data_IF_881341357011
#
_entry.id   IF_881341357011
#
_cell.length_a   1.000
_cell.length_b   1.000
_cell.length_c   1.000
_cell.angle_alpha   90.00
_cell.angle_beta   90.00
_cell.angle_gamma   90.00
#
_symmetry.space_group_name_H-M   'P 1'
#
loop_
_entity.id
_entity.type
_entity.pdbx_description
1 polymer ?
#
# COMPACT_ATOMS: atom_id res chain seq x y z
N UNK A 1 -11.70 4.99 1.53
CA UNK A 1 -11.36 3.85 3.05
C UNK A 1 -9.50 3.91 3.24
N UNK A 2 -9.51 3.12 4.66
CA UNK A 2 -8.17 3.86 5.27
C UNK A 2 -7.18 2.14 5.77
N UNK A 3 -5.95 1.95 5.38
CA UNK A 3 -5.36 0.72 5.70
C UNK A 3 -4.49 1.30 6.49
N UNK A 4 -3.32 0.18 7.55
CA UNK A 4 -2.88 0.31 7.88
C UNK A 4 -2.21 -0.45 7.26
N UNK A 5 -0.88 -0.25 6.71
CA UNK A 5 -0.14 -0.86 5.98
C UNK A 5 1.64 -1.24 5.95
N UNK A 6 2.05 -1.93 6.66
CA UNK A 6 3.29 -2.62 6.64
C UNK A 6 4.26 -2.90 5.83
N UNK A 7 5.17 -2.18 5.18
CA UNK A 7 6.15 -2.84 4.24
C UNK A 7 7.31 -2.68 4.75
N UNK A 8 8.02 -4.59 4.85
CA UNK A 8 8.76 -4.55 5.82
C UNK A 8 9.03 -4.53 7.39
N UNK A 9 9.41 -3.96 7.34
CA UNK A 9 9.89 -2.61 9.01
C UNK A 9 9.24 -1.82 9.49
N UNK A 10 8.02 -1.15 8.19
CA UNK A 10 8.21 0.45 8.22
C UNK A 10 6.13 0.02 7.86
N UNK A 11 5.90 0.95 8.83
CA UNK A 11 4.70 1.05 8.56
C UNK A 11 3.55 2.43 7.98
N UNK A 12 3.09 2.69 7.37
CA UNK A 12 2.35 3.78 6.76
C UNK A 12 0.81 3.80 6.80
N UNK A 13 0.10 4.93 7.06
CA UNK A 13 -1.32 4.81 6.84
C UNK A 13 -1.43 5.66 5.35
N UNK A 14 -2.83 4.03 4.66
CA UNK A 14 -2.81 4.32 3.28
C UNK A 14 -4.58 5.05 3.25
N UNK A 15 -4.80 5.82 2.79
CA UNK A 15 -6.22 6.28 2.56
C UNK A 15 -6.89 6.45 0.95
N UNK A 16 -7.62 5.37 0.36
CA UNK A 16 -8.29 5.44 -1.14
C UNK A 16 -8.91 6.68 -0.90
N UNK A 17 -8.81 7.76 -1.30
CA UNK A 17 -9.81 8.54 -1.48
C UNK A 17 -10.93 8.36 -2.57
N UNK A 18 -10.59 7.97 -3.46
CA UNK A 18 -10.92 7.74 -5.23
C UNK A 18 -10.41 6.99 -5.84
N UNK A 19 -10.46 6.60 -7.13
CA UNK A 19 -10.08 5.81 -7.97
C UNK A 19 -8.36 6.31 -8.62
N UNK A 20 -8.25 7.50 -8.45
CA UNK A 20 -6.81 8.13 -9.16
C UNK A 20 -6.09 8.70 -7.79
N UNK A 21 -6.54 9.27 -6.84
CA UNK A 21 -6.27 9.15 -5.68
C UNK A 21 -5.87 9.03 -4.01
N UNK A 22 -4.71 8.44 -3.57
CA UNK A 22 -4.19 7.73 -2.52
C UNK A 22 -3.43 8.69 -1.37
N UNK A 23 -3.65 9.40 -0.13
CA UNK A 23 -3.33 10.03 0.95
C UNK A 23 -2.33 8.19 1.28
N UNK A 24 -0.69 8.84 1.58
CA UNK A 24 0.02 8.05 2.54
C UNK A 24 0.92 8.84 3.68
N UNK A 25 0.76 8.43 4.70
CA UNK A 25 0.96 9.47 5.49
C UNK A 25 0.73 10.81 5.73
N UNK A 26 -0.31 11.34 5.20
CA UNK A 26 -1.42 12.87 5.10
C UNK A 26 -0.89 13.52 4.02
N UNK A 27 -0.08 12.56 3.29
CA UNK A 27 -0.31 13.15 1.59
C UNK A 27 -0.50 12.46 0.87
N UNK A 28 -0.91 13.46 -0.25
CA UNK A 28 -1.80 12.84 -1.48
C UNK A 28 -1.04 13.10 -2.50
N UNK A 29 -1.17 11.48 -3.32
CA UNK A 29 -0.40 10.99 -4.64
C UNK A 29 -1.28 10.90 -5.75
N UNK A 30 -1.20 11.54 -6.11
CA UNK A 30 -2.24 10.78 -7.98
C UNK A 30 -1.26 9.58 -8.62
N UNK A 31 -2.63 9.12 -8.57
CA UNK A 31 -2.00 7.08 -9.27
C UNK A 31 -3.12 7.05 -10.44
N UNK A 32 -2.30 6.14 -11.02
CA UNK A 32 -3.13 5.53 -12.36
C UNK A 32 -2.54 3.64 -12.41
N UNK A 33 -3.49 3.00 -11.51
CA UNK A 33 -3.02 1.48 -11.87
C UNK A 33 -3.93 0.29 -12.60
N UNK A 34 -3.16 -0.43 -13.09
CA UNK A 34 -3.00 -1.22 -14.40
C UNK A 34 -2.88 -2.49 -14.19
N UNK A 35 -3.40 -3.06 -14.21
CA UNK A 35 -3.21 -4.99 -14.51
C UNK A 35 -2.36 -4.93 -15.83
N UNK A 36 -1.21 -5.73 -15.96
CA UNK A 36 -1.00 -5.94 -16.70
C UNK A 36 -1.06 -7.63 -17.70
N UNK A 37 -2.08 -7.81 -18.23
CA UNK A 37 -3.02 -9.17 -18.73
C UNK A 37 -3.15 -9.81 -17.49
N UNK A 38 -2.96 -11.05 -17.88
CA UNK A 38 -3.79 -12.43 -16.63
C UNK A 38 -2.26 -12.58 -15.63
N UNK A 39 -1.40 -11.93 -15.61
CA UNK A 39 -0.51 -11.92 -14.99
C UNK A 39 -1.05 -11.44 -13.44
N UNK A 40 0.04 -11.85 -12.11
CA UNK A 40 0.24 -10.78 -11.48
C UNK A 40 1.18 -9.68 -11.43
N UNK A 41 1.22 -8.78 -12.25
CA UNK A 41 1.95 -7.76 -13.09
C UNK A 41 1.32 -6.60 -13.35
N UNK A 42 1.21 -5.55 -12.77
CA UNK A 42 0.49 -4.53 -12.19
C UNK A 42 1.69 -2.92 -12.90
N UNK A 43 1.21 -1.91 -13.73
CA UNK A 43 1.87 -1.19 -14.13
C UNK A 43 1.47 -0.33 -12.57
N UNK A 44 1.86 0.47 -12.07
CA UNK A 44 1.30 1.79 -11.33
C UNK A 44 2.06 3.21 -11.97
N UNK A 45 1.19 4.22 -12.44
CA UNK A 45 2.08 5.57 -12.55
C UNK A 45 1.55 6.19 -11.22
N UNK A 46 2.42 6.73 -10.48
CA UNK A 46 2.46 7.90 -9.14
C UNK A 46 3.49 9.04 -9.41
N UNK A 47 2.28 10.32 -9.33
CA UNK A 47 2.79 11.56 -9.55
C UNK A 47 3.77 11.73 -11.01
N UNK A 48 3.29 10.86 -11.99
CA UNK A 48 3.84 10.80 -13.15
C UNK A 48 5.01 10.24 -13.24
N UNK A 49 5.39 9.33 -12.04
CA UNK A 49 6.77 8.17 -12.50
C UNK A 49 5.82 7.13 -12.88
N UNK A 50 6.43 6.14 -13.61
CA UNK A 50 5.81 4.84 -14.19
C UNK A 50 6.87 3.71 -12.70
N UNK A 51 6.10 3.26 -12.41
CA UNK A 51 6.74 1.89 -11.74
C UNK A 51 5.75 0.66 -12.38
N UNK A 52 6.64 -0.47 -12.32
CA UNK A 52 6.64 -2.23 -12.61
C UNK A 52 6.47 -2.90 -11.25
N UNK A 53 5.56 -3.47 -10.74
CA UNK A 53 5.32 -4.42 -9.54
C UNK A 53 4.76 -5.61 -10.14
N UNK A 54 5.53 -7.15 -9.77
CA UNK A 54 5.11 -8.19 -9.67
C UNK A 54 4.41 -8.35 -8.38
N UNK A 55 3.02 -8.60 -8.38
CA UNK A 55 2.20 -8.30 -6.66
C UNK A 55 1.85 -10.12 -6.47
N UNK A 56 2.08 -10.95 -5.37
CA UNK A 56 1.84 -12.55 -5.05
C UNK A 56 1.44 -12.26 -4.10
N UNK A 57 0.52 -13.27 -3.77
CA UNK A 57 0.07 -13.76 -2.22
C UNK A 57 1.01 -14.31 -1.64
N UNK A 58 1.24 -14.22 -0.69
CA UNK A 58 2.31 -15.21 0.03
C UNK A 58 1.48 -15.27 1.51
N UNK A 59 2.62 -16.97 2.49
CA UNK A 59 1.67 -17.06 3.57
C UNK A 59 1.14 -16.59 4.06
N UNK A 60 1.46 -15.14 4.68
CA UNK A 60 1.16 -14.57 5.83
C UNK A 60 1.26 -13.00 5.43
N UNK A 61 0.85 -12.72 4.01
CA UNK A 61 0.62 -11.16 3.49
C UNK A 61 0.66 -11.27 1.88
N UNK A 62 1.26 -9.83 1.23
CA UNK A 62 1.81 -9.68 0.33
C UNK A 62 3.23 -9.86 -0.33
N UNK A 63 3.60 -10.61 -1.12
CA UNK A 63 4.77 -10.24 -2.15
C UNK A 63 4.88 -9.56 -3.04
N UNK A 64 5.63 -8.29 -3.10
CA UNK A 64 5.76 -7.08 -4.04
C UNK A 64 7.53 -7.31 -4.37
N UNK A 65 7.47 -7.43 -5.88
CA UNK A 65 8.77 -7.69 -6.94
C UNK A 65 8.96 -6.03 -7.03
N UNK A 66 9.19 -5.07 -6.59
CA UNK A 66 9.72 -3.84 -7.73
C UNK A 66 11.13 -3.64 -7.41
N UNK A 67 11.69 -3.79 -9.07
CA UNK A 67 12.91 -3.18 -9.54
C UNK A 67 13.83 -3.73 -9.11
N UNK A 68 13.55 -5.10 -8.64
CA UNK A 68 14.66 -6.35 -8.36
C UNK A 68 14.62 -5.87 -6.97
N UNK A 69 14.21 -5.11 -5.78
CA UNK A 69 13.74 -5.70 -4.67
C UNK A 69 12.09 -6.17 -4.23
N UNK A 70 12.44 -7.14 -3.82
CA UNK A 70 11.46 -7.77 -2.88
C UNK A 70 11.02 -6.97 -1.52
N UNK A 71 9.68 -6.72 -1.47
CA UNK A 71 8.97 -6.15 -0.01
C UNK A 71 7.68 -7.26 -0.01
N UNK A 72 8.41 -7.56 1.52
CA UNK A 72 6.71 -8.00 2.50
C UNK A 72 6.22 -6.91 2.80
N UNK A 73 4.61 -7.18 2.57
CA UNK A 73 3.55 -5.91 2.70
C UNK A 73 2.36 -6.95 3.23
N UNK A 74 2.16 -5.98 4.16
CA UNK A 74 0.47 -6.57 5.25
C UNK A 74 -0.25 -5.32 5.17
N UNK A 75 -1.66 -5.77 4.90
CA UNK A 75 -2.37 -4.72 4.68
C UNK A 75 -3.22 -4.84 5.81
N UNK A 76 -3.26 -3.74 7.00
CA UNK A 76 -4.98 -4.73 7.77
C UNK A 76 -6.14 -3.05 7.35
N UNK A 77 -7.28 -3.96 7.78
CA UNK A 77 -7.96 -2.86 7.44
C UNK A 77 -8.57 -1.61 8.66
N UNK A 78 -9.63 -1.13 8.25
CA UNK A 78 -10.08 0.24 9.20
C UNK A 78 -10.16 0.07 10.24
N UNK A 79 -10.79 -1.50 10.74
CA UNK A 79 -11.04 -1.37 12.02
C UNK A 79 -9.76 -1.94 12.89
N UNK A 80 -8.44 -2.41 12.31
CA UNK A 80 -7.33 -2.35 12.98
C UNK A 80 -6.76 -0.71 13.07
N UNK A 81 -7.27 0.45 12.47
CA UNK A 81 -7.10 1.41 12.82
C UNK A 81 -7.61 2.04 13.64
N UNK A 82 -9.01 1.69 13.96
CA UNK A 82 -9.34 2.07 15.24
C UNK A 82 -9.43 1.39 16.08
N UNK A 83 -8.79 0.43 16.39
CA UNK A 83 -8.44 -0.29 17.50
C UNK A 83 -7.07 0.50 17.88
N UNK A 84 -5.97 0.77 16.86
CA UNK A 84 -4.31 1.40 17.42
C UNK A 84 -4.82 2.84 17.62
N UNK A 85 -5.98 3.61 17.16
CA UNK A 85 -6.61 4.93 17.77
C UNK A 85 -6.92 4.82 18.86
N UNK A 86 -7.73 3.89 19.37
CA UNK A 86 -8.06 3.55 20.81
C UNK A 86 -7.53 3.51 21.95
N UNK A 87 -6.04 2.51 21.35
CA UNK A 87 -5.14 2.19 22.36
C UNK A 87 -4.23 3.54 22.80
N UNK A 88 -4.48 4.50 22.06
CA UNK A 88 -3.60 5.50 22.48
C UNK A 88 -2.23 5.53 22.28
N UNK A 89 -1.75 4.64 21.23
CA UNK A 89 -0.35 5.32 20.35
C UNK A 89 -0.23 6.78 19.45
N UNK A 90 0.17 7.98 21.09
CA UNK A 90 0.21 9.34 20.98
C UNK A 90 1.74 8.94 20.86
N UNK A 91 2.10 8.79 19.74
CA UNK A 91 3.52 9.19 19.19
C UNK A 91 3.96 10.70 19.29
N UNK A 92 4.40 10.69 20.53
CA UNK A 92 5.35 11.68 21.27
C UNK A 92 6.65 12.01 20.72
#
# INVERSE_FOLDING_TARGET
MKYLTAVNDKTYLIEINDDRHVVVDGKVYDIDLEAVGDQPLYSLLLDHHSFEAFVDEGDAGWLVLLRGDLYDVKVEDERAVRLAKAAGAGVV
#
